data_IF_659100533827
#
_entry.id   IF_659100533827
#
_cell.length_a   1.000
_cell.length_b   1.000
_cell.length_c   1.000
_cell.angle_alpha   90.00
_cell.angle_beta   90.00
_cell.angle_gamma   90.00
#
_symmetry.space_group_name_H-M   'P 1'
#
loop_
_entity.id
_entity.type
_entity.pdbx_description
1 polymer ?
#
# COMPACT_ATOMS: atom_id res chain seq x y z
N UNK A 1 -5.06 20.69 -22.55
CA UNK A 1 -6.12 20.10 -22.53
C UNK A 1 -5.13 18.85 -21.51
N UNK A 2 -4.57 18.25 -22.80
CA UNK A 2 -3.19 17.12 -22.10
C UNK A 2 -2.52 17.51 -20.94
N UNK A 3 -2.05 18.63 -20.92
CA UNK A 3 -1.50 18.88 -19.32
C UNK A 3 -1.96 18.62 -18.35
N UNK A 4 -3.02 18.78 -18.14
CA UNK A 4 -3.93 18.81 -16.96
C UNK A 4 -3.71 17.19 -16.25
N UNK A 5 -3.92 15.86 -17.68
CA UNK A 5 -3.75 14.42 -17.09
C UNK A 5 -2.48 14.39 -16.49
N UNK A 6 -1.36 15.07 -17.09
CA UNK A 6 0.21 14.55 -17.40
C UNK A 6 0.99 14.66 -15.89
N UNK A 7 0.31 16.05 -15.87
CA UNK A 7 0.38 16.90 -14.43
C UNK A 7 0.52 15.83 -13.17
N UNK A 8 -0.70 15.10 -12.79
CA UNK A 8 -1.02 14.01 -11.21
C UNK A 8 -0.03 12.97 -11.74
N UNK A 9 0.07 12.16 -12.89
CA UNK A 9 1.05 11.18 -13.24
C UNK A 9 2.61 11.40 -12.74
N UNK A 10 2.73 12.76 -13.13
CA UNK A 10 4.54 13.51 -13.10
C UNK A 10 4.33 13.41 -11.60
N UNK A 11 3.68 14.04 -10.75
CA UNK A 11 3.96 14.29 -9.46
C UNK A 11 3.73 12.92 -8.54
N UNK A 12 3.16 11.90 -8.94
CA UNK A 12 3.25 11.05 -8.56
C UNK A 12 4.38 10.15 -8.94
N UNK A 13 4.53 9.99 -10.26
CA UNK A 13 6.20 9.46 -10.03
C UNK A 13 7.06 10.23 -9.52
N UNK A 14 6.91 11.16 -9.41
CA UNK A 14 8.22 12.36 -8.35
C UNK A 14 8.42 11.69 -7.12
N UNK A 15 6.76 11.80 -6.36
CA UNK A 15 6.89 10.82 -4.88
C UNK A 15 7.32 9.49 -5.02
N UNK A 16 7.12 8.86 -6.17
CA UNK A 16 7.57 7.15 -6.28
C UNK A 16 9.17 7.15 -6.08
N UNK A 17 9.81 8.47 -6.70
CA UNK A 17 11.18 8.45 -6.81
C UNK A 17 12.02 9.54 -6.05
N UNK A 18 11.29 9.90 -5.17
CA UNK A 18 11.74 10.48 -4.08
C UNK A 18 12.86 10.73 -3.44
N UNK A 19 13.42 10.57 -2.32
CA UNK A 19 14.27 11.10 -1.32
C UNK A 19 14.41 9.36 -0.37
N UNK A 20 13.40 8.64 -0.93
CA UNK A 20 13.12 7.63 0.24
C UNK A 20 13.81 6.23 -0.01
N UNK A 21 14.69 5.52 1.00
CA UNK A 21 15.39 4.05 0.35
C UNK A 21 14.33 2.78 -0.42
N UNK A 22 14.93 2.47 -1.17
CA UNK A 22 14.61 1.20 -2.05
C UNK A 22 13.61 0.35 -0.75
N UNK A 23 14.00 -0.07 0.28
CA UNK A 23 13.19 -0.16 1.68
C UNK A 23 12.05 -0.12 1.77
N UNK A 24 12.27 1.56 2.29
CA UNK A 24 11.23 2.22 2.17
C UNK A 24 9.75 2.58 1.32
N UNK A 25 10.40 2.16 -0.01
CA UNK A 25 9.29 2.00 -0.94
C UNK A 25 8.70 0.49 -1.29
N UNK A 26 9.77 -0.51 -1.06
CA UNK A 26 8.65 -2.05 -0.90
C UNK A 26 8.22 -2.20 0.72
N UNK A 27 8.28 -1.94 1.48
CA UNK A 27 7.59 -1.64 2.41
C UNK A 27 6.33 -0.59 2.40
N UNK A 28 6.63 0.05 1.69
CA UNK A 28 5.21 1.25 1.49
C UNK A 28 4.32 0.18 0.85
N UNK A 29 4.78 -0.19 -0.78
CA UNK A 29 3.88 -0.87 -1.51
C UNK A 29 3.34 -2.42 -1.02
N UNK A 30 4.05 -3.34 0.17
CA UNK A 30 3.90 -3.89 0.29
C UNK A 30 2.53 -3.98 1.80
N UNK A 31 2.66 -2.87 1.97
CA UNK A 31 2.12 -2.53 3.15
C UNK A 31 0.22 -1.87 2.47
N UNK A 32 0.69 -1.18 0.70
CA UNK A 32 -0.16 -0.68 0.09
C UNK A 32 -1.11 -2.02 0.03
N UNK A 33 -0.27 -3.22 -0.32
CA UNK A 33 -1.04 -4.40 -0.95
C UNK A 33 -1.50 -5.47 0.03
N UNK A 34 -1.16 -5.41 1.16
CA UNK A 34 -2.45 -5.82 1.97
C UNK A 34 -3.61 -4.85 2.48
N UNK A 35 -3.60 -3.36 2.48
CA UNK A 35 -5.09 -2.66 2.65
C UNK A 35 -5.30 -2.66 1.32
N UNK A 36 -4.81 -2.61 0.29
CA UNK A 36 -5.32 -2.99 -1.24
C UNK A 36 -6.60 -4.39 -1.52
N UNK A 37 -5.77 -5.32 -0.50
CA UNK A 37 -6.56 -6.78 -0.79
C UNK A 37 -7.65 -6.95 0.02
N UNK A 38 -7.70 -5.91 1.25
CA UNK A 38 -8.81 -6.83 2.40
C UNK A 38 -9.94 -5.47 1.78
N UNK A 39 -10.87 -6.21 2.00
CA UNK A 39 -12.50 -5.76 1.94
C UNK A 39 -12.28 -4.25 2.71
N UNK A 40 -13.05 -2.82 2.36
CA UNK A 40 -13.27 -2.13 2.95
C UNK A 40 -14.21 -1.89 3.84
N UNK A 41 -14.34 -1.92 4.98
CA UNK A 41 -15.24 -1.71 6.29
C UNK A 41 -15.02 -2.75 7.44
N UNK A 42 -13.84 -3.23 7.51
CA UNK A 42 -13.31 -3.93 8.95
C UNK A 42 -12.04 -3.12 9.42
N UNK A 43 -12.34 -3.28 10.19
CA UNK A 43 -11.16 -2.52 11.67
C UNK A 43 -9.70 -2.93 11.14
N UNK A 44 -9.38 -3.95 10.57
CA UNK A 44 -8.12 -4.26 10.28
C UNK A 44 -7.40 -3.61 9.30
N UNK A 45 -8.03 -3.43 8.24
CA UNK A 45 -8.14 -2.63 6.92
C UNK A 45 -7.64 -1.55 7.12
N UNK A 46 -8.52 -1.16 8.05
CA UNK A 46 -7.96 0.52 8.89
C UNK A 46 -6.87 0.92 9.74
N UNK A 47 -6.78 -0.34 10.48
CA UNK A 47 -5.56 0.20 11.10
C UNK A 47 -4.19 -0.26 10.10
N UNK A 48 -4.30 -1.53 8.95
CA UNK A 48 -3.17 -1.43 8.03
C UNK A 48 -3.03 -0.21 7.29
N UNK A 49 -4.12 0.44 7.00
CA UNK A 49 -4.00 1.74 6.43
C UNK A 49 -3.35 3.04 7.30
N UNK A 50 -3.80 3.01 8.59
CA UNK A 50 -3.64 4.06 9.67
C UNK A 50 -1.13 3.65 9.87
N UNK A 51 -0.90 2.37 10.10
CA UNK A 51 0.31 1.62 9.96
C UNK A 51 0.85 2.21 8.32
N UNK A 52 0.43 2.04 7.71
CA UNK A 52 0.81 2.65 5.72
C UNK A 52 0.91 4.26 5.82
N UNK A 53 0.12 5.11 6.78
CA UNK A 53 -0.01 6.53 6.18
C UNK A 53 1.09 7.04 7.81
N UNK A 54 0.95 6.68 8.68
CA UNK A 54 1.97 6.57 10.31
C UNK A 54 3.33 6.19 10.16
N UNK A 55 3.79 5.28 9.10
CA UNK A 55 4.88 4.39 9.68
C UNK A 55 5.66 5.92 8.10
N UNK A 56 7.03 5.98 8.42
CA UNK A 56 8.31 6.74 7.30
C UNK A 56 8.33 5.66 6.24
N UNK A 57 7.34 5.10 5.66
CA UNK A 57 7.30 4.62 4.41
C UNK A 57 7.06 5.34 3.25
N UNK A 58 7.61 5.16 1.67
CA UNK A 58 6.79 5.64 0.88
C UNK A 58 5.64 5.31 0.74
N UNK A 59 4.59 6.77 0.99
CA UNK A 59 3.38 6.19 0.76
C UNK A 59 2.73 6.47 -0.76
N UNK A 60 3.39 7.06 -1.80
CA UNK A 60 2.75 6.67 -3.40
C UNK A 60 3.44 5.54 -3.70
N UNK A 61 4.30 4.46 -3.38
CA UNK A 61 4.42 3.18 -3.26
C UNK A 61 3.25 2.57 -2.55
N UNK A 62 3.13 3.32 -1.51
CA UNK A 62 1.54 2.38 -0.67
C UNK A 62 0.51 2.57 -1.33
N UNK A 63 0.24 3.81 -1.82
CA UNK A 63 -1.17 4.05 -2.67
C UNK A 63 -1.04 3.16 -4.00
N UNK A 64 0.04 3.35 -4.95
CA UNK A 64 0.16 1.88 -5.63
C UNK A 64 -0.60 0.61 -5.43
N UNK A 65 0.41 0.20 -4.29
CA UNK A 65 0.27 -1.20 -3.75
C UNK A 65 -1.50 -1.16 -3.91
N UNK A 66 -2.15 0.01 -3.28
CA UNK A 66 -3.51 -0.07 -2.81
C UNK A 66 -4.30 -0.08 -3.90
N UNK A 67 -3.74 0.97 -4.87
CA UNK A 67 -4.62 0.72 -6.15
C UNK A 67 -5.05 -0.83 -7.00
N UNK A 68 -3.40 -1.34 -6.96
CA UNK A 68 -3.17 -2.34 -7.91
C UNK A 68 -4.31 -3.71 -7.28
N UNK A 69 -3.52 -3.77 -5.92
CA UNK A 69 -4.30 -5.00 -5.05
C UNK A 69 -5.24 -4.94 -4.65
N UNK A 70 -6.48 -3.66 -4.75
CA UNK A 70 -7.88 -3.42 -4.52
C UNK A 70 -8.25 -4.13 -5.57
N UNK A 71 -7.79 -3.94 -7.07
CA UNK A 71 -8.32 -4.92 -8.74
C UNK A 71 -7.95 -6.70 -8.09
N UNK A 72 -6.98 -6.95 -7.85
CA UNK A 72 -6.51 -7.96 -7.75
C UNK A 72 -7.37 -8.77 -6.61
N UNK A 73 -7.70 -8.19 -5.15
CA UNK A 73 -8.34 -8.59 -4.25
C UNK A 73 -9.94 -9.05 -5.17
N UNK A 74 -10.50 -8.36 -6.11
CA UNK A 74 -11.53 -8.26 -6.62
C UNK A 74 -11.88 -9.37 -7.09
N UNK A 75 -10.75 -9.47 -8.06
CA UNK A 75 -10.56 -10.92 -8.50
C UNK A 75 -10.27 -12.22 -8.09
N UNK A 76 -9.76 -12.16 -6.70
CA UNK A 76 -8.95 -13.16 -6.02
C UNK A 76 -10.53 -13.85 -4.82
N UNK A 77 -11.82 -12.58 -4.81
CA UNK A 77 -12.83 -12.56 -3.99
C UNK A 77 -13.58 -14.56 -3.64
N UNK A 78 -13.45 -15.21 -4.97
CA UNK A 78 -14.25 -16.44 -4.48
C UNK A 78 -13.09 -17.44 -4.22
N UNK A 79 -12.18 -17.15 -4.58
CA UNK A 79 -11.18 -17.97 -3.89
C UNK A 79 -10.76 -17.83 -2.47
N UNK A 80 -10.50 -16.47 -2.02
CA UNK A 80 -10.41 -15.69 -0.49
C UNK A 80 -11.63 -16.19 0.22
N UNK A 81 -12.81 -16.26 -0.53
CA UNK A 81 -13.96 -16.50 0.57
C UNK A 81 -14.23 -18.50 0.47
N UNK A 82 -13.55 -18.90 0.24
CA UNK A 82 -13.64 -20.22 -0.24
C UNK A 82 -12.15 -20.74 0.81
N UNK A 83 -11.11 -19.89 1.25
CA UNK A 83 -10.18 -20.30 1.63
C UNK A 83 -10.21 -20.17 3.21
N UNK A 84 -11.14 -18.75 3.36
CA UNK A 84 -11.27 -18.19 4.93
C UNK A 84 -12.28 -18.91 5.32
N UNK A 85 -13.52 -19.91 4.57
CA UNK A 85 -14.38 -20.43 5.03
C UNK A 85 -13.96 -22.12 5.47
N UNK A 86 -13.07 -22.58 5.10
CA UNK A 86 -12.13 -23.81 5.62
C UNK A 86 -11.56 -23.24 7.00
N UNK A 87 -10.63 -22.15 7.02
CA UNK A 87 -10.72 -21.37 8.28
C UNK A 87 -11.58 -21.38 9.45
N UNK A 88 -13.01 -20.99 9.12
CA UNK A 88 -13.47 -20.00 10.15
C UNK A 88 -14.02 -21.53 10.50
N UNK A 89 -14.62 -22.38 10.02
CA UNK A 89 -15.37 -23.90 10.23
C UNK A 89 -13.85 -24.77 11.00
N UNK A 90 -12.61 -24.19 10.72
CA UNK A 90 -11.86 -25.44 11.52
C UNK A 90 -12.36 -25.50 13.44
N UNK A 91 -12.20 -26.59 14.22
CA UNK A 91 -12.88 -26.58 15.23
C UNK A 91 -11.81 -26.01 16.17
N UNK A 92 -10.28 -25.77 15.95
CA UNK A 92 -9.59 -25.49 16.80
C UNK A 92 -9.44 -24.09 16.85
N UNK A 93 -10.02 -23.20 15.53
CA UNK A 93 -9.63 -21.76 15.41
C UNK A 93 -11.08 -21.11 16.22
N UNK A 94 -12.12 -22.03 16.17
CA UNK A 94 -13.38 -21.36 17.02
C UNK A 94 -12.98 -20.77 18.30
N UNK A 95 -12.70 -21.66 19.28
CA UNK A 95 -12.91 -20.27 20.40
C UNK A 95 -12.30 -19.26 20.71
N UNK A 96 -10.19 -19.49 19.92
CA UNK A 96 -9.94 -18.02 19.49
C UNK A 96 -10.77 -16.75 18.81
N UNK A 97 -11.07 -17.37 18.09
CA UNK A 97 -12.52 -16.59 16.96
C UNK A 97 -13.43 -16.33 18.15
N UNK A 98 -14.34 -17.19 18.86
CA UNK A 98 -15.30 -16.86 19.73
C UNK A 98 -14.99 -15.81 21.39
N UNK A 99 -13.55 -16.01 21.56
CA UNK A 99 -12.99 -14.97 22.31
C UNK A 99 -12.91 -13.44 21.71
N UNK A 100 -12.44 -13.65 20.51
CA UNK A 100 -11.62 -12.43 19.99
C UNK A 100 -13.11 -11.46 19.70
N UNK A 101 -14.79 -12.31 19.41
CA UNK A 101 -15.77 -11.47 19.02
C UNK A 101 -16.56 -10.82 20.37
N UNK A 102 -16.22 -11.75 21.44
CA UNK A 102 -16.62 -10.83 23.12
C UNK A 102 -15.86 -9.83 23.46
N UNK A 103 -15.39 -9.30 22.49
CA UNK A 103 -14.20 -8.44 22.93
C UNK A 103 -15.17 -6.63 22.31
N UNK A 104 -15.24 -6.20 22.62
CA UNK A 104 -15.90 -4.59 22.54
C UNK A 104 -15.43 -3.94 20.96
N UNK A 105 -14.08 -4.21 20.35
CA UNK A 105 -13.82 -4.20 19.39
C UNK A 105 -14.58 -5.44 18.48
N UNK A 106 -14.46 -6.57 18.61
CA UNK A 106 -14.39 -8.02 17.92
C UNK A 106 -15.06 -8.07 16.69
N UNK A 107 -16.43 -7.40 16.95
CA UNK A 107 -17.25 -7.36 15.56
C UNK A 107 -17.11 -6.21 14.36
N UNK A 108 -15.65 -5.43 15.08
CA UNK A 108 -14.96 -4.46 14.04
C UNK A 108 -14.28 -4.93 13.41
N UNK A 109 -13.70 -6.17 13.67
CA UNK A 109 -12.60 -6.86 13.22
C UNK A 109 -12.70 -7.67 12.21
N UNK A 110 -13.64 -7.51 11.84
CA UNK A 110 -14.44 -8.57 10.53
C UNK A 110 -13.56 -9.71 10.00
N UNK A 111 -13.44 -10.37 11.02
CA UNK A 111 -12.84 -12.01 10.61
C UNK A 111 -13.80 -13.02 10.55
N UNK A 112 -14.90 -12.12 10.76
CA UNK A 112 -16.33 -13.45 10.53
C UNK A 112 -16.54 -14.03 9.16
N UNK A 113 -16.27 -12.40 8.75
CA UNK A 113 -16.30 -12.55 6.82
C UNK A 113 -15.16 -13.56 6.57
N UNK A 114 -15.57 -14.69 6.01
CA UNK A 114 -14.89 -15.25 5.11
C UNK A 114 -13.93 -15.07 4.16
N UNK A 115 -14.54 -13.70 3.25
CA UNK A 115 -13.56 -13.00 2.51
C UNK A 115 -12.42 -12.46 2.97
N UNK A 116 -12.76 -11.60 3.90
CA UNK A 116 -11.74 -10.67 4.88
C UNK A 116 -10.76 -11.88 5.33
N UNK A 117 -10.69 -12.95 5.60
CA UNK A 117 -9.75 -13.83 6.88
C UNK A 117 -9.48 -14.69 5.59
N UNK A 118 -9.94 -14.88 4.16
CA UNK A 118 -9.14 -15.04 2.99
C UNK A 118 -7.90 -14.39 2.68
N UNK A 119 -8.53 -13.31 2.43
CA UNK A 119 -8.06 -12.11 2.10
C UNK A 119 -6.68 -11.93 2.79
N UNK A 120 -6.82 -11.81 4.15
CA UNK A 120 -5.81 -11.57 4.94
C UNK A 120 -5.08 -12.65 4.97
N UNK A 121 -5.05 -14.05 4.62
CA UNK A 121 -4.37 -14.70 4.89
C UNK A 121 -3.49 -14.76 3.50
N UNK A 122 -4.23 -14.63 2.27
CA UNK A 122 -3.41 -14.56 1.01
C UNK A 122 -2.38 -13.21 1.26
N UNK A 123 -2.70 -12.61 1.67
CA UNK A 123 -2.46 -11.26 2.29
C UNK A 123 -0.85 -11.64 2.62
N UNK A 124 -0.83 -12.11 3.78
CA UNK A 124 0.34 -12.35 4.54
C UNK A 124 1.26 -13.47 3.99
N UNK A 125 0.43 -14.55 3.55
CA UNK A 125 1.42 -14.99 2.15
C UNK A 125 2.10 -14.13 1.38
N UNK A 126 1.58 -13.42 0.67
CA UNK A 126 2.24 -12.47 -0.52
C UNK A 126 3.02 -11.37 -0.06
N UNK A 127 2.93 -11.61 1.34
CA UNK A 127 3.74 -10.03 1.96
C UNK A 127 5.08 -9.97 1.93
N UNK A 128 5.87 -11.44 2.08
CA UNK A 128 7.18 -11.41 2.05
C UNK A 128 7.67 -11.72 0.39
N UNK A 129 6.80 -12.05 -0.40
CA UNK A 129 7.63 -12.19 -1.57
C UNK A 129 7.17 -10.74 -2.56
N UNK A 130 6.08 -10.56 -2.07
CA UNK A 130 5.87 -9.07 -2.28
C UNK A 130 7.07 -7.80 -2.11
N UNK A 131 6.99 -8.17 -1.03
CA UNK A 131 8.57 -7.23 -0.16
C UNK A 131 9.60 -6.98 -1.05
N UNK A 132 9.90 -8.27 -1.31
CA UNK A 132 10.97 -9.13 -1.65
C UNK A 132 11.12 -8.56 -3.59
N UNK A 133 10.26 -8.69 -4.04
CA UNK A 133 9.67 -8.39 -5.65
C UNK A 133 10.13 -6.65 -5.58
N UNK A 134 9.29 -5.43 -4.95
CA UNK A 134 9.31 -4.43 -5.08
C UNK A 134 10.43 -4.07 -4.56
N UNK A 135 11.45 -4.56 -3.57
CA UNK A 135 12.70 -4.02 -3.05
C UNK A 135 13.58 -4.31 -4.42
N UNK A 136 13.34 -5.45 -5.20
CA UNK A 136 14.40 -5.18 -6.35
C UNK A 136 13.85 -4.60 -7.50
N UNK A 137 12.60 -4.27 -7.55
CA UNK A 137 11.92 -3.80 -8.81
C UNK A 137 12.36 -2.06 -8.19
N UNK A 138 12.38 -1.93 -7.13
CA UNK A 138 12.76 -0.34 -6.90
C UNK A 138 14.32 0.03 -7.11
N UNK A 139 15.00 -1.48 -6.66
CA UNK A 139 16.37 -0.82 -7.01
C UNK A 139 16.70 -0.68 -8.68
N UNK A 140 16.18 -1.56 -9.19
CA UNK A 140 16.28 -1.30 -10.84
C UNK A 140 15.66 -0.14 -11.57
N UNK A 141 14.64 0.40 -10.75
CA UNK A 141 13.07 1.40 -11.61
C UNK A 141 14.57 2.90 -11.38
N UNK A 142 14.91 2.94 -10.25
CA UNK A 142 15.12 4.31 -9.98
C UNK A 142 16.22 4.73 -10.62
N UNK A 143 17.26 4.41 -10.89
CA UNK A 143 18.05 5.24 -11.77
C UNK A 143 17.47 5.74 -13.03
N UNK A 144 16.31 4.69 -13.81
CA UNK A 144 16.13 4.96 -15.35
C UNK A 144 14.57 6.27 -15.19
N UNK A 145 13.65 5.92 -13.85
CA UNK A 145 13.27 7.16 -14.11
C UNK A 145 13.69 8.85 -13.32
N UNK A 146 14.70 8.56 -12.26
CA UNK A 146 15.47 9.49 -11.96
C UNK A 146 16.21 10.41 -13.29
N UNK A 147 17.01 9.66 -14.32
CA UNK A 147 17.27 10.03 -15.52
C UNK A 147 16.37 10.75 -16.74
N UNK A 148 14.83 10.08 -17.07
CA UNK A 148 13.82 10.66 -17.67
C UNK A 148 13.37 11.78 -16.75
N UNK A 149 13.20 11.86 -15.82
CA UNK A 149 12.52 12.90 -14.95
C UNK A 149 13.65 14.24 -15.09
N UNK A 150 15.00 14.17 -15.17
CA UNK A 150 15.93 15.36 -14.93
C UNK A 150 15.71 15.98 -16.78
N UNK A 151 15.13 14.81 -17.51
CA UNK A 151 14.93 15.54 -18.56
C UNK A 151 14.11 16.78 -18.61
N UNK A 152 12.89 16.64 -17.72
CA UNK A 152 11.76 17.61 -17.89
C UNK A 152 12.11 18.89 -16.96
N UNK A 153 12.40 20.02 -17.70
CA UNK A 153 12.66 21.03 -17.06
C UNK A 153 12.29 21.93 -15.88
N UNK A 154 10.93 21.56 -15.40
CA UNK A 154 10.03 21.99 -14.11
C UNK A 154 10.17 20.95 -13.17
N UNK A 155 10.79 19.90 -13.17
CA UNK A 155 11.65 19.52 -11.96
C UNK A 155 13.15 20.57 -11.48
N UNK A 156 13.48 21.28 -12.26
CA UNK A 156 14.47 22.28 -11.68
C UNK A 156 14.11 23.39 -11.28
N UNK A 157 12.85 24.00 -11.59
CA UNK A 157 11.92 24.94 -10.93
C UNK A 157 11.20 24.54 -9.42
N UNK A 158 10.48 23.01 -9.36
CA UNK A 158 10.30 22.92 -8.24
C UNK A 158 11.32 22.78 -7.00
N UNK A 159 12.52 21.66 -7.73
CA UNK A 159 13.70 21.73 -7.10
C UNK A 159 14.13 23.14 -6.28
N UNK A 160 14.40 24.36 -7.28
CA UNK A 160 14.48 25.47 -7.10
C UNK A 160 13.88 26.26 -6.18
N UNK A 161 12.09 26.07 -6.23
CA UNK A 161 11.38 26.41 -4.98
C UNK A 161 11.59 26.16 -3.60
N UNK A 162 11.95 24.72 -3.73
CA UNK A 162 12.18 24.28 -2.52
C UNK A 162 13.65 24.56 -1.75
N UNK A 163 14.45 24.83 -2.70
CA UNK A 163 16.01 25.42 -2.23
C UNK A 163 15.67 27.37 -1.90
N UNK A 164 14.55 27.73 -2.62
CA UNK A 164 14.13 29.12 -2.20
C UNK A 164 13.33 29.07 -0.96
N UNK A 165 12.89 28.40 -1.02
CA UNK A 165 11.99 28.20 0.69
C UNK A 165 12.91 28.18 2.14
N UNK A 166 14.13 27.58 1.54
CA UNK A 166 15.39 26.66 2.72
C UNK A 166 15.81 28.41 2.38
N UNK A 167 16.07 28.97 1.67
CA UNK A 167 17.01 29.96 2.08
C UNK A 167 16.51 31.36 1.86
N UNK A 168 15.04 31.86 2.65
CA UNK A 168 14.10 32.93 3.28
C UNK A 168 14.32 34.34 2.69
N UNK A 169 14.29 34.13 1.08
CA UNK A 169 14.06 35.63 0.36
C UNK A 169 12.34 35.74 0.56
N UNK A 170 12.25 36.51 1.73
CA UNK A 170 10.91 37.44 2.03
C UNK A 170 11.55 38.25 0.58
N UNK A 171 10.16 38.24 -0.11
CA UNK A 171 9.51 39.57 -0.54
C UNK A 171 8.58 40.41 0.13
#
# INVERSE_FOLDING_TARGET
MLNLFLRPLRIFAQALIGNDTPRQTAWGFALGMMVGLLPKGNLIAAVLAMMLFGTKVNRAAGLLGIGLFSYAGWVLDDFAHRLGSLVITWQPVQPTLAWLYEQPLGPFVGLNNTVVMGQLLIGLYLFYPTYRVSRVTATYIRPRIHAYLMKYRVIRWLRGAEVGAQWGFEG
#
